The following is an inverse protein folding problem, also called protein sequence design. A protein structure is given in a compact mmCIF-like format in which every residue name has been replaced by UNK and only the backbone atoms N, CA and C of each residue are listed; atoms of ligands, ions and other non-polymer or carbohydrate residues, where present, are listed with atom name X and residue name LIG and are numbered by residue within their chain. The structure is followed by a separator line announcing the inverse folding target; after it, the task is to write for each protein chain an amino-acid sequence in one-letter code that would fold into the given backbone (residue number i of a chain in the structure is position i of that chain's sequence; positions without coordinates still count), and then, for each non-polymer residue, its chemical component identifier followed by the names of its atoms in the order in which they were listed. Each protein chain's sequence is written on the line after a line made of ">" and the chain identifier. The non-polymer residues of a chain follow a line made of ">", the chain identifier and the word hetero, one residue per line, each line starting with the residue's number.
data_IF_479971162381
#
_entry.id   IF_479971162381
#
_cell.length_a   1.000
_cell.length_b   1.000
_cell.length_c   1.000
_cell.angle_alpha   90.00
_cell.angle_beta   90.00
_cell.angle_gamma   90.00
#
_symmetry.space_group_name_H-M   'P 1'
#
loop_
_entity.id
_entity.type
_entity.pdbx_description
1 polymer ?
#
# COMPACT_ATOMS: atom_id res chain seq x y z
N UNK A 1 -7.58 -28.78 24.28
CA UNK A 1 -7.77 -28.32 23.02
C UNK A 1 -6.64 -27.97 22.79
N UNK A 2 -6.37 -27.63 21.54
CA UNK A 2 -4.72 -26.77 21.11
C UNK A 2 -5.11 -25.44 20.89
N UNK A 3 -4.63 -24.56 21.50
CA UNK A 3 -4.96 -22.96 21.52
C UNK A 3 -3.44 -22.37 20.29
N UNK A 4 -4.17 -22.09 19.07
CA UNK A 4 -2.92 -21.51 17.93
C UNK A 4 -2.69 -20.10 18.16
N UNK A 5 -1.44 -19.59 18.33
CA UNK A 5 -0.88 -18.15 18.53
C UNK A 5 -1.07 -17.72 17.67
N UNK A 6 -1.58 -16.73 16.73
CA UNK A 6 -1.67 -15.87 15.52
C UNK A 6 -0.50 -14.60 15.90
N UNK A 7 -0.63 -13.89 15.11
CA UNK A 7 0.25 -12.62 14.87
C UNK A 7 -1.09 -11.46 15.21
N UNK A 8 -2.41 -11.50 14.60
CA UNK A 8 -3.22 -10.52 15.01
C UNK A 8 -4.78 -11.46 14.32
N UNK A 9 -6.03 -10.88 15.59
CA UNK A 9 -6.90 -11.69 15.37
C UNK A 9 -7.97 -10.64 15.52
N UNK A 10 -8.57 -10.44 14.46
CA UNK A 10 -9.82 -9.35 14.38
C UNK A 10 -11.19 -10.19 14.45
N UNK A 11 -11.51 -9.87 15.74
CA UNK A 11 -13.30 -10.90 15.96
C UNK A 11 -14.48 -9.49 16.24
N UNK A 12 -15.37 -11.19 15.26
CA UNK A 12 -16.84 -10.62 15.65
C UNK A 12 -16.86 -9.67 14.63
N UNK A 13 -16.05 -9.37 13.48
CA UNK A 13 -16.52 -8.57 12.06
C UNK A 13 -17.30 -8.98 11.44
N UNK A 14 -18.51 -8.22 10.64
CA UNK A 14 -18.87 -8.36 9.10
C UNK A 14 -17.79 -8.53 8.03
N UNK A 15 -17.61 -9.89 7.50
CA UNK A 15 -16.42 -9.46 6.62
C UNK A 15 -17.19 -9.99 5.25
N UNK A 16 -16.57 -8.51 4.81
CA UNK A 16 -16.86 -8.49 2.92
C UNK A 16 -15.29 -8.99 2.62
N UNK A 17 -15.11 -9.81 1.67
CA UNK A 17 -14.31 -10.50 1.18
C UNK A 17 -13.87 -9.80 -0.23
N UNK A 18 -14.47 -9.13 -0.80
CA UNK A 18 -14.13 -8.40 -2.07
C UNK A 18 -14.50 -9.29 -3.32
N UNK A 19 -14.97 -10.68 -3.36
CA UNK A 19 -15.60 -11.34 -4.20
C UNK A 19 -16.91 -11.02 -4.71
N UNK A 20 -17.75 -10.10 -3.78
CA UNK A 20 -19.23 -9.62 -4.51
C UNK A 20 -20.26 -10.22 -3.89
N UNK A 21 -19.77 -11.38 -3.33
CA UNK A 21 -20.69 -12.01 -2.19
C UNK A 21 -21.17 -11.26 -0.96
N UNK A 22 -22.66 -11.97 -0.56
CA UNK A 22 -23.00 -11.37 1.11
C UNK A 22 -22.00 -11.03 2.54
N UNK A 23 -21.79 -10.33 3.05
CA UNK A 23 -20.83 -10.25 3.97
C UNK A 23 -21.38 -11.29 5.26
N UNK A 24 -20.33 -12.02 5.74
CA UNK A 24 -20.52 -13.51 6.21
C UNK A 24 -20.21 -12.34 8.34
N UNK A 25 -20.49 -13.51 8.97
CA UNK A 25 -19.96 -12.70 10.53
C UNK A 25 -18.98 -13.76 10.86
N UNK A 26 -17.51 -13.36 11.02
CA UNK A 26 -16.31 -13.97 11.12
C UNK A 26 -15.54 -13.24 12.33
N UNK A 27 -14.61 -14.32 12.40
CA UNK A 27 -13.08 -13.63 12.69
C UNK A 27 -12.08 -13.75 11.31
N UNK A 28 -11.33 -12.45 11.65
CA UNK A 28 -9.96 -12.73 10.76
C UNK A 28 -9.00 -13.22 11.57
N UNK A 29 -7.91 -13.97 11.06
CA UNK A 29 -6.72 -14.54 12.24
C UNK A 29 -5.62 -14.44 10.78
N UNK A 30 -4.50 -13.98 11.01
CA UNK A 30 -3.30 -13.34 10.80
C UNK A 30 -1.76 -14.09 11.65
N UNK A 31 -1.52 -14.60 10.52
CA UNK A 31 -0.01 -14.93 11.11
C UNK A 31 0.82 -15.02 10.46
N UNK A 32 2.35 -14.58 10.08
CA UNK A 32 3.02 -14.90 9.25
C UNK A 32 3.34 -14.28 7.92
N UNK A 33 2.20 -13.08 8.03
CA UNK A 33 1.85 -12.21 6.90
C UNK A 33 0.70 -13.08 6.24
N UNK A 34 -0.22 -13.81 6.45
CA UNK A 34 -1.06 -14.86 5.48
C UNK A 34 -2.43 -14.75 6.57
N UNK A 35 -3.66 -14.31 6.08
CA UNK A 35 -4.46 -14.89 6.52
C UNK A 35 -4.97 -16.38 6.44
N UNK A 36 -5.35 -16.78 7.27
CA UNK A 36 -6.46 -18.61 7.53
C UNK A 36 -7.78 -18.94 8.09
N UNK A 37 -8.49 -19.61 7.68
CA UNK A 37 -9.66 -20.10 8.10
C UNK A 37 -9.33 -20.63 9.12
N UNK A 38 -10.26 -20.51 9.96
CA UNK A 38 -9.31 -21.40 11.40
C UNK A 38 -10.94 -22.32 11.65
N UNK A 39 -10.95 -23.48 11.50
CA UNK A 39 -12.37 -24.49 11.70
C UNK A 39 -12.62 -24.53 12.79
N UNK A 40 -14.16 -24.92 13.32
CA UNK A 40 -14.93 -25.12 14.26
C UNK A 40 -14.16 -25.84 15.12
N UNK A 41 -14.41 -25.23 16.36
CA UNK A 41 -14.12 -26.00 18.01
C UNK A 41 -11.98 -25.56 17.87
N UNK A 42 -11.43 -24.59 17.10
CA UNK A 42 -10.04 -24.04 17.30
C UNK A 42 -10.32 -23.09 18.45
N UNK A 43 -9.46 -23.25 19.16
CA UNK A 43 -9.46 -21.68 19.91
C UNK A 43 -8.49 -20.87 19.57
N UNK A 44 -8.40 -19.81 19.00
CA UNK A 44 -7.20 -18.94 18.24
C UNK A 44 -6.64 -17.73 19.28
N UNK A 45 -5.54 -17.65 19.89
CA UNK A 45 -5.15 -16.36 20.63
C UNK A 45 -4.06 -15.52 19.70
N UNK A 46 -4.76 -13.88 19.84
CA UNK A 46 -3.39 -13.24 18.87
C UNK A 46 -2.73 -12.71 19.83
N UNK A 47 -1.23 -12.37 18.95
CA UNK A 47 -0.60 -11.42 19.54
C UNK A 47 -1.00 -10.32 20.17
N UNK A 48 -1.49 -9.83 18.45
CA UNK A 48 -2.67 -8.71 18.49
C UNK A 48 -4.66 -8.81 18.42
N UNK A 49 -5.45 -8.54 19.27
CA UNK A 49 -6.74 -9.11 19.18
C UNK A 49 -7.28 -7.38 18.84
N UNK A 50 -8.47 -7.32 18.07
CA UNK A 50 -9.29 -6.45 17.77
C UNK A 50 -10.64 -6.86 17.71
N UNK A 51 -11.43 -5.88 18.40
CA UNK A 51 -13.00 -6.07 18.70
C UNK A 51 -13.39 -5.31 17.26
N UNK A 52 -14.09 -5.81 16.10
CA UNK A 52 -15.05 -5.61 14.93
C UNK A 52 -16.68 -5.62 15.40
N UNK A 53 -16.57 -5.48 16.36
CA UNK A 53 -17.90 -5.26 16.20
C UNK A 53 -19.10 -4.64 16.14
N UNK A 54 -20.02 -4.85 15.19
CA UNK A 54 -20.57 -3.87 14.30
C UNK A 54 -19.71 -2.70 13.36
N UNK A 55 -18.54 -3.56 12.93
CA UNK A 55 -17.59 -2.82 11.85
C UNK A 55 -17.88 -3.96 10.77
N UNK A 56 -17.46 -3.24 9.99
CA UNK A 56 -16.61 -3.94 8.03
C UNK A 56 -15.30 -4.56 8.37
N UNK A 57 -15.04 -5.97 7.94
CA UNK A 57 -13.33 -6.22 8.05
C UNK A 57 -13.97 -6.46 6.08
N UNK A 58 -12.46 -5.62 5.94
CA UNK A 58 -12.43 -6.20 4.03
C UNK A 58 -10.87 -5.85 4.02
N UNK A 59 -10.64 -6.58 2.59
CA UNK A 59 -9.81 -6.33 2.01
C UNK A 59 -8.73 -4.45 1.90
N UNK A 60 -7.78 -4.54 2.25
CA UNK A 60 -7.22 -3.24 1.75
C UNK A 60 -7.88 -2.25 0.46
N UNK A 61 -8.09 -1.06 0.91
CA UNK A 61 -8.31 -0.76 -0.76
C UNK A 61 -7.04 -0.89 -1.83
N UNK A 62 -7.66 -0.33 -3.13
CA UNK A 62 -6.37 -0.19 -4.11
C UNK A 62 -6.74 0.67 -4.50
N UNK A 63 -6.07 1.67 -4.62
CA UNK A 63 -5.74 3.18 -5.46
C UNK A 63 -5.21 3.10 -6.57
N UNK A 64 -6.02 2.48 -7.96
CA UNK A 64 -5.41 2.60 -8.76
C UNK A 64 -5.02 3.61 -10.00
N UNK A 65 -5.03 4.61 -9.22
CA UNK A 65 -4.56 6.24 -9.90
C UNK A 65 -4.40 6.87 -9.08
N UNK A 66 -3.10 6.83 -8.56
CA UNK A 66 -2.15 7.25 -7.98
C UNK A 66 -1.02 8.45 -8.57
N UNK A 67 -1.51 9.76 -7.90
CA UNK A 67 0.00 10.44 -7.98
C UNK A 67 1.05 10.85 -6.99
N UNK A 68 0.85 9.57 -5.40
CA UNK A 68 1.88 9.32 -5.47
C UNK A 68 3.37 9.52 -5.17
N UNK A 69 3.81 9.20 -6.48
CA UNK A 69 5.52 9.52 -6.87
C UNK A 69 6.25 9.88 -6.14
N UNK A 70 6.05 10.78 -5.91
CA UNK A 70 7.30 12.03 -4.77
C UNK A 70 6.52 11.83 -3.39
N UNK A 71 5.11 12.64 -3.12
CA UNK A 71 4.76 12.42 -1.42
C UNK A 71 5.22 10.83 -1.33
N UNK A 72 5.43 9.84 -1.68
CA UNK A 72 5.68 8.45 -0.93
C UNK A 72 7.45 8.70 -0.51
N UNK A 73 8.07 9.58 -1.52
CA UNK A 73 9.57 9.91 -1.45
C UNK A 73 9.62 10.51 0.02
N UNK A 74 8.61 11.49 0.41
CA UNK A 74 8.81 12.62 1.19
C UNK A 74 8.63 12.50 2.33
N UNK A 75 7.08 11.16 2.52
CA UNK A 75 6.33 10.22 3.91
C UNK A 75 6.39 8.93 3.61
N UNK A 76 6.97 8.45 3.66
CA UNK A 76 7.07 7.09 3.47
C UNK A 76 5.92 6.23 4.18
N UNK A 77 5.38 6.97 5.08
CA UNK A 77 4.25 6.60 6.14
C UNK A 77 2.73 6.69 5.38
N UNK A 78 2.92 7.50 4.23
CA UNK A 78 1.65 7.76 3.57
C UNK A 78 0.39 7.63 4.37
N UNK A 79 0.31 8.80 5.08
CA UNK A 79 -0.31 9.06 5.69
C UNK A 79 -2.11 9.46 5.55
N UNK A 80 -2.28 10.03 4.29
CA UNK A 80 -3.36 10.18 3.48
C UNK A 80 -3.77 9.43 3.00
N UNK A 81 -3.55 8.22 2.26
CA UNK A 81 -3.93 7.11 1.94
C UNK A 81 -4.05 6.23 2.96
N UNK A 82 -3.43 5.56 4.21
CA UNK A 82 -3.62 4.91 5.17
C UNK A 82 -4.89 5.03 6.00
N UNK A 83 -5.20 6.59 6.49
CA UNK A 83 -6.17 6.74 7.33
C UNK A 83 -7.47 6.62 6.21
N UNK A 84 -7.81 6.70 4.61
CA UNK A 84 -8.57 6.26 3.96
C UNK A 84 -8.82 4.63 4.04
N UNK A 85 -8.11 3.57 4.25
CA UNK A 85 -7.66 2.45 4.50
C UNK A 85 -7.54 2.12 3.06
N UNK A 86 -6.79 2.55 2.08
CA UNK A 86 -5.62 2.46 1.03
C UNK A 86 -4.42 1.92 1.51
N UNK A 87 -4.15 0.40 1.24
CA UNK A 87 -2.77 -0.23 1.19
C UNK A 87 -2.03 -0.59 0.08
N UNK A 88 -2.92 -0.09 -1.15
CA UNK A 88 -2.13 -0.18 -2.14
C UNK A 88 -2.27 0.83 -3.71
N UNK A 89 -1.19 0.92 -4.01
CA UNK A 89 -1.59 2.37 -4.74
C UNK A 89 -0.79 2.21 -5.97
N UNK A 90 -1.49 2.45 -7.17
CA UNK A 90 -0.59 2.21 -8.69
C UNK A 90 -0.25 3.65 -8.92
N UNK A 91 0.94 4.11 -9.17
CA UNK A 91 1.99 5.20 -9.78
C UNK A 91 1.87 5.25 -10.78
N UNK A 92 2.69 5.94 -11.53
CA UNK A 92 3.30 6.87 -12.55
C UNK A 92 2.12 7.17 -13.50
N UNK A 93 1.06 7.21 -12.84
CA UNK A 93 -0.46 7.71 -13.74
C UNK A 93 -0.24 8.77 -14.30
N UNK A 94 -1.04 8.69 -15.74
CA UNK A 94 -1.32 10.07 -16.88
C UNK A 94 0.03 10.44 -17.74
N UNK A 95 1.60 9.44 -17.59
CA UNK A 95 2.83 9.58 -18.28
C UNK A 95 3.52 10.41 -17.31
N UNK A 96 2.86 11.04 -15.87
CA UNK A 96 3.62 11.68 -14.73
C UNK A 96 4.23 10.95 -14.22
N UNK A 97 4.93 10.87 -13.79
CA UNK A 97 6.27 10.72 -12.82
C UNK A 97 7.93 10.89 -13.10
N UNK A 98 8.67 10.27 -11.69
CA UNK A 98 9.64 10.87 -11.58
C UNK A 98 10.77 9.97 -12.07
N UNK A 99 10.37 8.95 -13.15
CA UNK A 99 11.66 7.66 -13.69
C UNK A 99 11.26 7.33 -15.24
N UNK A 100 12.29 7.43 -15.97
CA UNK A 100 13.58 7.81 -15.62
C UNK A 100 13.93 8.99 -15.80
N UNK A 101 15.11 9.33 -15.12
CA UNK A 101 15.43 10.85 -14.94
C UNK A 101 16.95 10.86 -15.34
N UNK A 102 17.46 11.33 -16.16
CA UNK A 102 18.72 12.11 -17.07
C UNK A 102 18.40 13.38 -16.48
N UNK A 103 17.57 14.19 -16.79
CA UNK A 103 17.35 15.50 -16.50
C UNK A 103 16.34 15.46 -15.00
N UNK A 104 16.87 16.34 -13.59
CA UNK A 104 15.96 15.68 -12.64
C UNK A 104 15.30 17.34 -12.79
N UNK A 105 15.39 18.32 -13.30
CA UNK A 105 14.61 19.54 -13.50
C UNK A 105 13.30 19.21 -14.37
N UNK A 106 13.39 18.15 -15.31
CA UNK A 106 12.87 18.00 -16.60
C UNK A 106 11.57 17.04 -16.23
N UNK A 107 12.31 15.81 -15.26
CA UNK A 107 11.65 14.88 -14.01
C UNK A 107 10.37 15.32 -13.47
N UNK A 108 11.05 16.45 -12.52
CA UNK A 108 10.32 17.27 -11.55
C UNK A 108 9.09 18.04 -12.06
N UNK A 109 9.18 18.67 -13.12
CA UNK A 109 8.15 19.63 -13.70
C UNK A 109 7.00 18.80 -14.67
N UNK A 110 7.30 17.24 -15.31
CA UNK A 110 6.69 16.24 -15.60
C UNK A 110 5.65 14.86 -14.36
N UNK A 111 6.30 15.96 -13.23
CA UNK A 111 5.40 14.57 -11.78
C UNK A 111 4.46 15.33 -11.52
N UNK A 112 3.37 15.31 -11.39
CA UNK A 112 2.11 15.48 -11.25
C UNK A 112 2.59 16.00 -9.64
N UNK A 113 2.10 16.79 -9.04
CA UNK A 113 2.00 17.20 -7.46
C UNK A 113 3.64 17.16 -6.79
N UNK A 114 4.56 17.39 -7.94
CA UNK A 114 5.59 17.89 -7.21
C UNK A 114 5.69 18.95 -6.26
N UNK A 115 6.03 19.47 -5.40
CA UNK A 115 6.96 20.28 -4.37
C UNK A 115 8.44 20.39 -3.83
N UNK A 116 9.13 21.71 -4.73
CA UNK A 116 10.45 21.57 -3.79
C UNK A 116 10.53 21.84 -1.98
N UNK A 117 9.66 22.15 -1.80
CA UNK A 117 9.79 22.38 -0.22
C UNK A 117 9.51 20.75 0.41
N UNK A 118 9.36 19.80 -0.31
CA UNK A 118 9.57 18.31 0.19
C UNK A 118 11.17 17.67 0.55
N UNK A 119 11.93 18.43 -0.30
CA UNK A 119 13.01 18.56 -0.22
C UNK A 119 13.79 16.67 -0.42
N UNK A 120 12.68 15.91 -1.77
CA UNK A 120 13.76 14.86 -2.22
C UNK A 120 14.81 14.65 -2.78
N UNK A 121 15.59 13.87 -2.15
CA UNK A 121 16.80 13.69 -2.81
C UNK A 121 16.94 12.45 -3.84
N UNK A 122 17.00 13.09 -5.14
CA UNK A 122 17.07 12.51 -6.58
C UNK A 122 18.54 11.75 -6.27
N UNK A 123 18.20 10.29 -6.44
CA UNK A 123 19.61 9.17 -6.22
C UNK A 123 19.41 8.53 -7.51
N UNK A 124 18.62 8.69 -8.98
CA UNK A 124 18.13 7.77 -9.61
C UNK A 124 18.45 8.55 -11.02
N UNK A 125 18.35 7.90 -11.77
CA UNK A 125 18.53 8.07 -13.09
C UNK A 125 17.66 7.48 -14.20
N UNK A 126 18.06 5.67 -13.80
CA UNK A 126 16.62 4.90 -14.57
C UNK A 126 15.56 4.75 -13.60
N UNK A 127 15.14 3.36 -14.32
CA UNK A 127 13.48 3.41 -13.59
C UNK A 127 13.82 2.30 -12.54
N UNK A 128 14.94 1.42 -12.73
CA UNK A 128 15.00 0.56 -11.52
C UNK A 128 16.35 1.22 -10.61
N UNK A 129 16.59 2.13 -11.03
CA UNK A 129 17.44 3.02 -9.81
C UNK A 129 15.74 3.35 -9.11
N UNK A 130 15.12 3.94 -9.46
CA UNK A 130 14.10 4.47 -8.88
C UNK A 130 13.03 3.27 -8.02
N UNK A 131 12.97 2.22 -8.47
CA UNK A 131 12.60 1.20 -7.71
C UNK A 131 12.99 1.25 -6.52
N UNK A 132 14.33 0.98 -6.80
CA UNK A 132 15.51 0.89 -5.38
C UNK A 132 15.32 1.62 -4.97
N UNK A 133 14.88 2.97 -4.75
CA UNK A 133 14.94 4.18 -3.55
C UNK A 133 13.59 3.92 -3.74
N UNK A 134 12.79 3.83 -4.37
CA UNK A 134 11.30 3.80 -3.59
C UNK A 134 11.01 2.72 -2.64
N UNK A 135 11.34 1.71 -3.21
CA UNK A 135 11.16 0.50 -1.83
C UNK A 135 12.60 0.40 -0.67
N UNK A 136 13.30 1.28 -0.63
CA UNK A 136 14.12 1.14 0.54
C UNK A 136 14.08 2.39 1.45
N UNK A 137 13.88 2.45 2.86
CA UNK A 137 14.12 1.43 3.83
C UNK A 137 12.79 0.29 3.44
N UNK A 138 11.60 0.88 3.17
CA UNK A 138 10.41 0.35 2.51
C UNK A 138 9.06 1.76 3.07
N UNK A 139 7.73 1.29 3.10
CA UNK A 139 6.25 2.14 2.74
C UNK A 139 5.34 1.28 3.22
N UNK A 140 4.89 1.90 3.97
CA UNK A 140 3.49 1.62 4.50
C UNK A 140 2.51 1.07 3.92
N UNK A 141 2.53 1.03 2.68
CA UNK A 141 1.81 0.62 1.16
C UNK A 141 2.44 0.12 0.52
N UNK A 142 1.38 -0.85 0.08
CA UNK A 142 2.34 -1.40 -1.42
C UNK A 142 2.31 -0.22 -2.46
N UNK A 143 2.82 -0.35 -3.38
CA UNK A 143 3.47 0.20 -4.74
C UNK A 143 3.56 -0.38 -5.62
N UNK A 144 2.87 -0.40 -7.09
CA UNK A 144 2.99 -0.92 -8.29
C UNK A 144 3.22 -0.02 -9.08
N UNK A 145 3.98 0.53 -9.28
CA UNK A 145 4.78 1.96 -10.39
C UNK A 145 4.47 1.59 -11.88
N UNK A 146 3.48 2.45 -12.34
CA UNK A 146 3.79 2.51 -13.84
C UNK A 146 5.13 3.25 -14.74
N UNK A 147 5.76 2.85 -16.00
CA UNK A 147 6.50 3.44 -16.31
C UNK A 147 6.00 4.98 -17.20
N UNK A 148 6.02 5.84 -17.10
CA UNK A 148 5.54 6.93 -17.33
C UNK A 148 5.73 7.43 -18.73
N UNK A 149 5.17 7.62 -19.57
CA UNK A 149 5.57 7.98 -21.20
C UNK A 149 6.29 9.11 -20.91
N UNK A 150 5.72 10.41 -20.10
CA UNK A 150 6.38 11.57 -20.29
C UNK A 150 7.68 11.42 -20.00
N UNK A 151 8.32 10.90 -18.80
CA UNK A 151 9.47 10.59 -18.48
C UNK A 151 10.25 9.99 -19.49
N UNK A 152 9.47 9.46 -20.30
CA UNK A 152 10.40 8.12 -21.46
C UNK A 152 10.92 9.16 -22.22
N UNK A 153 9.94 10.27 -23.08
CA UNK A 153 10.04 11.10 -24.07
C UNK A 153 11.07 12.48 -23.80
N UNK A 154 11.64 12.41 -22.49
CA UNK A 154 12.52 13.40 -21.82
C UNK A 154 13.74 13.14 -21.53
N UNK A 155 14.31 11.47 -22.03
CA UNK A 155 15.07 10.69 -21.29
C UNK A 155 16.48 10.44 -22.43
#
# INVERSE_FOLDING_TARGET
>A
MEVVVADLVIKSGQVIDGTGKPAVMSDIVISEGSFFSVGDGTEVEGNFEWDASGKVVCPGFIDIHSHADFSLMADRRNEGAIRQGITTLVTGNCGHGPAPARDVDLAKRNTAGFSESWNVHFSWGSFSEYMDALLSPGLSANVAPLVPHGTVRLF
#
